data_IF_866705102094
#
_entry.id   IF_866705102094
#
_cell.length_a   1.000
_cell.length_b   1.000
_cell.length_c   1.000
_cell.angle_alpha   90.00
_cell.angle_beta   90.00
_cell.angle_gamma   90.00
#
_symmetry.space_group_name_H-M   'P 1'
#
loop_
_entity.id
_entity.type
_entity.pdbx_description
1 polymer ?
#
# COMPACT_ATOMS: atom_id res chain seq x y z
N UNK A 1 -4.53 -19.81 -9.73
CA UNK A 1 -4.29 -19.07 -8.78
C UNK A 1 -5.48 -17.82 -9.13
N UNK A 2 -5.97 -16.90 -8.46
CA UNK A 2 -6.51 -16.01 -8.67
C UNK A 2 -5.83 -14.50 -8.30
N UNK A 3 -5.61 -13.79 -9.23
CA UNK A 3 -5.01 -12.65 -8.97
C UNK A 3 -5.66 -11.45 -8.53
N UNK A 4 -5.50 -11.05 -7.28
CA UNK A 4 -6.44 -9.34 -7.19
C UNK A 4 -5.52 -7.90 -7.04
N UNK A 5 -6.40 -7.59 -7.00
CA UNK A 5 -5.47 -5.81 -6.75
C UNK A 5 -5.85 -5.24 -5.53
N UNK A 6 -5.12 -5.02 -5.06
CA UNK A 6 -5.41 -3.77 -3.65
C UNK A 6 -4.25 -2.69 -3.51
N UNK A 7 -5.24 -1.95 -2.91
CA UNK A 7 -4.71 -0.38 -2.43
C UNK A 7 -3.71 -0.59 -1.30
N UNK A 8 -2.60 0.23 -1.23
CA UNK A 8 -1.76 0.40 0.17
C UNK A 8 -1.37 1.57 -0.07
N UNK A 9 -2.29 2.11 0.90
CA UNK A 9 -2.37 3.59 1.81
C UNK A 9 -0.71 3.59 2.73
N UNK A 10 -0.28 4.49 2.46
CA UNK A 10 1.28 4.89 2.97
C UNK A 10 0.97 6.03 3.55
N UNK A 11 1.62 6.03 4.57
CA UNK A 11 2.20 6.99 6.04
C UNK A 11 3.44 7.22 6.31
N UNK A 12 3.67 7.82 7.28
CA UNK A 12 4.60 8.34 7.90
C UNK A 12 4.32 8.30 9.34
N UNK A 13 5.89 8.03 10.41
CA UNK A 13 5.68 8.20 11.81
C UNK A 13 4.83 9.41 12.16
N UNK A 14 3.88 9.68 13.16
CA UNK A 14 3.74 10.34 13.60
C UNK A 14 5.45 11.17 14.58
N UNK A 15 4.92 12.72 14.66
CA UNK A 15 6.62 13.07 15.35
C UNK A 15 6.21 13.25 16.59
N UNK A 16 6.69 13.11 17.48
CA UNK A 16 7.03 13.50 19.38
C UNK A 16 6.25 14.56 19.35
N UNK A 17 5.00 14.14 20.02
CA UNK A 17 3.79 15.49 20.89
C UNK A 17 3.12 15.49 19.93
N UNK A 18 2.82 14.52 18.65
CA UNK A 18 1.75 14.57 17.74
C UNK A 18 1.02 13.70 18.10
N UNK A 19 -0.60 13.70 18.29
CA UNK A 19 -1.72 12.96 18.61
C UNK A 19 -2.08 12.01 17.55
N UNK A 20 -1.58 11.84 16.52
CA UNK A 20 -2.13 11.02 15.19
C UNK A 20 -1.76 9.20 15.20
N UNK A 21 -1.16 8.71 16.11
CA UNK A 21 -0.90 7.60 15.93
C UNK A 21 -2.34 6.45 16.50
N UNK A 22 -3.09 6.22 16.19
CA UNK A 22 -4.31 5.23 16.58
C UNK A 22 -3.43 3.94 16.02
N UNK A 23 -4.08 2.66 16.87
CA UNK A 23 -3.62 1.62 17.06
C UNK A 23 -4.17 1.06 15.38
N UNK A 24 -4.99 1.38 15.26
CA UNK A 24 -5.75 1.19 13.40
C UNK A 24 -4.60 1.98 12.57
N UNK A 25 -4.32 2.60 12.78
CA UNK A 25 -3.83 3.40 11.90
C UNK A 25 -1.78 3.07 12.07
N UNK A 26 -1.44 2.68 12.84
CA UNK A 26 -0.62 1.73 12.95
C UNK A 26 0.40 2.37 13.49
N UNK A 27 0.16 3.61 14.42
CA UNK A 27 1.12 4.63 14.71
C UNK A 27 1.66 5.59 13.07
N UNK A 28 1.23 5.62 11.92
CA UNK A 28 1.24 6.12 11.15
C UNK A 28 0.33 7.59 11.16
N UNK A 29 0.73 8.62 10.14
CA UNK A 29 -0.09 9.45 9.97
C UNK A 29 -0.48 9.29 8.12
N UNK A 30 -1.33 9.76 7.53
CA UNK A 30 -2.15 9.50 6.16
C UNK A 30 -1.14 10.93 5.72
N UNK A 31 -0.46 10.29 4.53
CA UNK A 31 0.31 11.32 3.53
C UNK A 31 -0.42 11.68 1.79
N UNK A 32 -1.84 10.84 2.26
CA UNK A 32 -2.60 11.12 0.87
C UNK A 32 -2.46 10.60 -0.12
N UNK A 33 -1.13 9.48 -0.16
CA UNK A 33 -0.36 8.35 -0.71
C UNK A 33 -0.85 7.13 -1.01
N UNK A 34 -1.44 6.23 -2.15
CA UNK A 34 -1.53 5.00 -2.18
C UNK A 34 -1.20 4.87 -3.07
N UNK A 35 -0.44 3.08 -3.21
CA UNK A 35 0.26 2.48 -4.27
C UNK A 35 -0.61 1.45 -4.63
N UNK A 36 -0.77 0.74 -6.05
CA UNK A 36 -1.74 -0.43 -6.48
C UNK A 36 -0.85 -1.39 -6.33
N UNK A 37 -1.15 -2.78 -6.10
CA UNK A 37 -0.63 -3.71 -6.38
C UNK A 37 -1.49 -5.06 -7.12
N UNK A 38 -0.77 -5.75 -7.03
CA UNK A 38 -1.20 -7.12 -7.34
C UNK A 38 -0.58 -8.16 -6.58
N UNK A 39 -1.37 -9.17 -6.44
CA UNK A 39 -1.02 -10.13 -5.59
C UNK A 39 -1.75 -11.18 -5.59
N UNK A 40 -1.80 -12.66 -5.05
CA UNK A 40 -2.31 -14.20 -5.25
C UNK A 40 -2.60 -14.58 -3.75
N UNK A 41 -3.07 -13.65 -2.97
CA UNK A 41 -3.61 -13.40 -1.92
C UNK A 41 -3.73 -12.37 -0.98
N UNK A 42 -4.80 -12.25 0.21
CA UNK A 42 -4.47 -10.86 0.83
C UNK A 42 -3.72 -10.92 1.85
N UNK A 43 -2.95 -9.67 1.44
CA UNK A 43 -1.41 -9.18 1.89
C UNK A 43 -1.44 -8.83 3.57
N UNK A 44 -0.77 -9.23 3.86
CA UNK A 44 -0.30 -8.84 5.57
C UNK A 44 0.84 -7.56 5.39
N UNK A 45 0.32 -6.60 6.68
CA UNK A 45 0.82 -5.63 6.48
C UNK A 45 2.60 -5.61 5.89
N UNK A 46 3.41 -6.70 7.08
CA UNK A 46 4.37 -7.06 6.66
C UNK A 46 4.98 -7.41 5.25
N UNK A 47 4.08 -8.59 4.66
CA UNK A 47 4.03 -8.64 3.00
C UNK A 47 4.43 -7.16 2.32
N UNK A 48 3.20 -6.50 2.15
CA UNK A 48 3.04 -5.43 1.78
C UNK A 48 4.03 -4.11 1.89
N UNK A 49 4.33 -4.12 2.86
CA UNK A 49 5.87 -3.38 3.27
C UNK A 49 6.83 -3.54 2.19
N UNK A 50 7.04 -5.05 2.50
CA UNK A 50 8.69 -5.45 1.96
C UNK A 50 8.35 -5.40 0.29
N UNK A 51 7.11 -5.80 -0.16
CA UNK A 51 7.32 -5.67 -1.23
C UNK A 51 7.46 -4.14 -1.61
N UNK A 52 6.83 -3.25 -1.16
CA UNK A 52 7.05 -1.64 -2.16
C UNK A 52 7.71 -0.87 -1.09
N UNK A 53 9.10 -2.20 -0.40
CA UNK A 53 10.05 -0.55 0.75
C UNK A 53 10.94 -0.01 -0.46
N UNK A 54 11.31 -0.06 -1.69
CA UNK A 54 11.93 0.93 -2.52
C UNK A 54 10.95 1.92 -2.93
N UNK A 55 9.82 1.87 -2.93
CA UNK A 55 9.10 2.58 -3.54
C UNK A 55 8.69 3.84 -2.05
N UNK A 56 8.51 3.03 -0.98
CA UNK A 56 8.87 3.76 0.24
C UNK A 56 9.83 4.44 0.74
N UNK A 57 10.78 4.22 0.43
CA UNK A 57 12.20 4.66 0.85
C UNK A 57 12.13 5.87 -0.58
N UNK A 58 11.95 6.12 -1.47
CA UNK A 58 12.18 6.96 -2.12
C UNK A 58 11.26 7.99 -2.01
N UNK A 59 9.94 7.73 -1.43
CA UNK A 59 9.02 9.29 -1.47
C UNK A 59 8.97 9.64 0.14
N UNK A 60 9.97 8.81 1.46
CA UNK A 60 10.65 8.96 2.55
C UNK A 60 9.30 8.34 2.98
N UNK A 61 8.34 7.65 3.10
CA UNK A 61 7.19 7.28 3.71
C UNK A 61 7.93 5.76 4.68
N UNK A 62 7.39 6.07 6.12
CA UNK A 62 7.81 4.51 7.15
C UNK A 62 6.68 3.30 6.60
N UNK A 63 6.00 3.42 6.59
CA UNK A 63 4.81 2.32 5.93
C UNK A 63 3.75 2.17 5.38
N UNK A 64 3.27 1.29 5.65
CA UNK A 64 2.06 1.25 5.07
C UNK A 64 0.78 1.18 6.43
N UNK A 65 -0.22 2.04 6.32
CA UNK A 65 -1.45 1.87 7.64
C UNK A 65 -3.02 1.18 7.01
N UNK A 66 -3.31 0.72 5.47
CA UNK A 66 -4.29 0.05 5.10
C UNK A 66 -3.72 -0.55 3.99
N UNK A 67 -4.51 -1.28 3.55
CA UNK A 67 -5.08 -2.53 2.57
C UNK A 67 -6.15 -2.41 2.23
N UNK A 68 -6.53 -2.32 0.77
CA UNK A 68 -7.83 -2.55 0.99
C UNK A 68 -8.19 -3.10 -0.78
N UNK A 69 -9.06 -3.97 -0.88
CA UNK A 69 -9.53 -4.41 -2.08
C UNK A 69 -9.92 -3.74 -2.78
N UNK A 70 -9.24 -3.82 -4.39
CA UNK A 70 -9.99 -3.16 -5.53
C UNK A 70 -10.58 -3.83 -6.91
N UNK A 71 -11.46 -3.22 -6.99
CA UNK A 71 -12.43 -3.68 -8.03
C UNK A 71 -11.19 -3.17 -9.33
N UNK A 72 -11.52 -3.55 -10.90
CA UNK A 72 -10.79 -3.35 -12.24
C UNK A 72 -11.13 -2.35 -12.07
N UNK A 73 -12.20 -1.95 -11.98
CA UNK A 73 -13.05 -0.48 -12.59
C UNK A 73 -12.71 0.51 -11.65
N UNK A 74 -12.19 0.24 -10.02
CA UNK A 74 -11.83 1.30 -9.30
C UNK A 74 -9.64 1.11 -9.50
N UNK A 75 -9.16 0.33 -10.12
CA UNK A 75 -8.07 -0.14 -10.52
C UNK A 75 -7.95 1.22 -11.23
N UNK A 76 -8.37 1.35 -12.62
CA UNK A 76 -8.45 1.61 -13.81
C UNK A 76 -8.48 3.07 -13.67
N UNK A 77 -10.02 3.38 -12.34
CA UNK A 77 -10.17 4.77 -12.16
C UNK A 77 -9.48 5.48 -11.75
N UNK A 78 -8.55 5.00 -10.57
CA UNK A 78 -7.64 5.95 -9.58
C UNK A 78 -6.50 5.37 -9.65
N UNK A 79 -5.47 4.65 -10.47
CA UNK A 79 -4.59 4.25 -10.57
C UNK A 79 -3.71 4.47 -11.63
N UNK A 80 -2.49 4.56 -12.01
CA UNK A 80 -1.67 4.52 -13.39
C UNK A 80 -1.64 3.00 -13.52
N UNK A 81 -2.43 3.00 -14.74
CA UNK A 81 -2.55 1.36 -15.13
C UNK A 81 -1.56 0.89 -16.23
N UNK A 82 -0.69 2.25 -16.38
CA UNK A 82 0.97 1.15 -17.98
C UNK A 82 1.02 0.22 -17.54
N UNK A 83 1.47 -0.72 -18.38
CA UNK A 83 2.24 -1.72 -18.16
C UNK A 83 1.83 -2.76 -16.67
N UNK A 84 0.18 -2.20 -16.60
CA UNK A 84 0.05 -3.16 -15.54
C UNK A 84 0.42 -4.88 -15.54
N UNK A 85 0.20 -5.27 -16.73
CA UNK A 85 0.79 -6.88 -17.27
C UNK A 85 2.09 -6.83 -16.39
N UNK A 86 3.29 -5.68 -16.34
CA UNK A 86 4.19 -5.97 -15.95
C UNK A 86 4.92 -6.28 -14.76
N UNK A 87 3.62 -5.56 -13.92
CA UNK A 87 4.03 -5.40 -12.56
C UNK A 87 3.86 -6.84 -11.85
N UNK A 88 5.02 -6.63 -10.96
CA UNK A 88 5.10 -7.68 -10.14
C UNK A 88 4.15 -8.62 -9.28
N UNK A 89 4.02 -9.60 -9.03
CA UNK A 89 3.17 -9.99 -8.39
C UNK A 89 3.73 -10.42 -6.94
N UNK A 90 2.72 -10.02 -5.89
CA UNK A 90 3.42 -10.57 -4.78
C UNK A 90 2.65 -11.80 -4.01
N UNK A 91 3.60 -13.08 -4.16
CA UNK A 91 3.45 -14.28 -4.31
C UNK A 91 3.81 -14.40 -2.64
N UNK A 92 2.63 -15.68 -2.38
CA UNK A 92 3.43 -16.53 -1.12
C UNK A 92 4.46 -17.45 -1.05
#
# INVERSE_FOLDING_TARGET
>A
MEIKYYELECGVKAKEGEEYGCEVCRGLVDTGYSIAIKADHYPTFDEAEEFIKEDLKNFGYDGVYGITPLTEQELYSFFDTENIDEWKVLTR
#
